data_IF_476938621640
#
_entry.id   IF_476938621640
#
_cell.length_a   1.000
_cell.length_b   1.000
_cell.length_c   1.000
_cell.angle_alpha   90.00
_cell.angle_beta   90.00
_cell.angle_gamma   90.00
#
_symmetry.space_group_name_H-M   'P 1'
#
loop_
_entity.id
_entity.type
_entity.pdbx_description
1 polymer ?
#
# COMPACT_ATOMS: atom_id res chain seq x y z
N UNK A 1 -14.02 -21.55 15.72
CA UNK A 1 -15.02 -21.17 17.01
C UNK A 1 -14.28 -20.27 18.19
N UNK A 2 -14.67 -18.87 17.27
CA UNK A 2 -13.71 -17.91 17.91
C UNK A 2 -14.57 -17.62 19.21
N UNK A 3 -13.70 -17.36 20.88
CA UNK A 3 -14.14 -16.94 21.63
C UNK A 3 -13.82 -15.65 21.41
N UNK A 4 -15.06 -14.61 21.00
CA UNK A 4 -14.76 -13.25 21.03
C UNK A 4 -13.97 -12.82 22.68
N UNK A 5 -12.74 -11.78 22.77
CA UNK A 5 -12.28 -11.75 23.37
C UNK A 5 -12.52 -10.70 24.39
N UNK A 6 -13.83 -11.08 25.36
CA UNK A 6 -14.31 -9.99 26.56
C UNK A 6 -13.43 -8.80 26.74
N UNK A 7 -12.26 -8.72 26.85
CA UNK A 7 -11.70 -7.26 27.55
C UNK A 7 -11.35 -6.53 26.52
N UNK A 8 -11.86 -6.86 24.92
CA UNK A 8 -11.62 -6.34 23.66
C UNK A 8 -13.44 -4.99 23.89
N UNK A 9 -13.94 -6.14 23.45
CA UNK A 9 -15.40 -5.53 24.30
C UNK A 9 -15.66 -4.31 25.09
N UNK A 10 -14.91 -5.25 26.65
CA UNK A 10 -14.72 -4.01 27.72
C UNK A 10 -14.38 -2.97 27.65
N UNK A 11 -13.11 -2.67 26.98
CA UNK A 11 -12.42 -1.48 26.38
C UNK A 11 -12.81 -0.82 25.35
N UNK A 12 -13.86 -1.35 24.34
CA UNK A 12 -14.62 -0.26 23.63
C UNK A 12 -15.89 -0.22 24.55
N UNK A 13 -16.41 -0.99 25.25
CA UNK A 13 -17.74 0.01 25.86
C UNK A 13 -16.93 0.98 27.09
N UNK A 14 -15.91 0.83 27.36
CA UNK A 14 -15.22 2.30 28.71
C UNK A 14 -14.78 3.08 27.94
N UNK A 15 -14.51 3.00 26.06
CA UNK A 15 -14.62 4.05 25.32
C UNK A 15 -15.54 4.85 24.83
N UNK A 16 -16.88 4.23 24.89
CA UNK A 16 -18.19 4.76 24.47
C UNK A 16 -18.13 5.85 26.02
N UNK A 17 -18.20 5.16 27.20
CA UNK A 17 -18.46 6.05 28.10
C UNK A 17 -17.78 6.88 28.08
N UNK A 18 -16.76 6.65 27.62
CA UNK A 18 -15.61 8.32 28.17
C UNK A 18 -16.02 9.26 27.09
N UNK A 19 -16.15 8.83 25.75
CA UNK A 19 -17.16 9.62 24.63
C UNK A 19 -18.10 10.12 25.18
N UNK A 20 -19.16 9.61 25.85
CA UNK A 20 -20.46 10.08 26.13
C UNK A 20 -20.00 10.81 26.95
N UNK A 21 -19.38 10.77 28.16
CA UNK A 21 -18.90 11.66 29.46
C UNK A 21 -18.35 12.93 28.97
N UNK A 22 -17.27 13.17 28.38
CA UNK A 22 -16.81 13.66 27.68
C UNK A 22 -17.44 14.41 26.81
N UNK A 23 -18.21 13.93 25.72
CA UNK A 23 -19.20 14.48 24.63
C UNK A 23 -20.47 15.70 26.31
N UNK A 24 -20.64 14.78 26.92
CA UNK A 24 -22.00 15.50 27.82
C UNK A 24 -20.99 16.84 28.72
N UNK A 25 -19.47 16.52 29.19
CA UNK A 25 -19.35 17.70 29.74
C UNK A 25 -19.04 19.01 29.05
N UNK A 26 -19.22 18.68 27.74
CA UNK A 26 -18.52 20.09 26.86
C UNK A 26 -19.98 20.44 26.31
N UNK A 27 -20.99 19.22 26.15
CA UNK A 27 -22.71 20.05 25.76
C UNK A 27 -23.39 21.21 26.98
N UNK A 28 -22.20 20.67 28.04
CA UNK A 28 -23.39 21.61 29.03
C UNK A 28 -23.10 23.16 29.71
N UNK A 29 -21.43 23.31 28.66
CA UNK A 29 -21.27 24.62 28.84
C UNK A 29 -20.75 25.00 30.14
N UNK A 30 -21.09 24.56 31.68
CA UNK A 30 -20.74 24.59 32.49
C UNK A 30 -19.49 24.46 33.25
N UNK A 31 -18.49 25.31 32.98
CA UNK A 31 -16.70 25.01 33.32
C UNK A 31 -15.86 25.62 32.90
N UNK A 32 -14.78 25.38 33.49
CA UNK A 32 -13.82 25.64 32.49
C UNK A 32 -13.62 24.71 31.37
N UNK A 33 -13.90 24.69 30.64
CA UNK A 33 -13.75 23.46 30.03
C UNK A 33 -12.21 23.22 29.11
N UNK A 34 -11.56 24.26 29.28
CA UNK A 34 -9.97 24.30 29.01
C UNK A 34 -8.96 23.69 29.92
N UNK A 35 -9.48 23.13 30.83
CA UNK A 35 -8.54 23.31 32.55
C UNK A 35 -8.72 21.86 32.15
N UNK A 36 -10.01 20.83 32.14
CA UNK A 36 -10.91 19.83 31.93
C UNK A 36 -9.80 18.98 30.51
N UNK A 37 -10.17 19.53 29.45
CA UNK A 37 -9.39 18.99 28.46
C UNK A 37 -7.84 19.41 28.27
N UNK A 38 -7.09 20.25 28.70
CA UNK A 38 -5.92 20.25 29.16
C UNK A 38 -5.59 19.17 29.75
N UNK A 39 -6.31 18.83 30.86
CA UNK A 39 -5.71 17.21 32.03
C UNK A 39 -6.29 16.19 30.93
N UNK A 40 -6.71 16.38 30.43
CA UNK A 40 -7.53 15.15 29.52
C UNK A 40 -6.51 14.53 28.33
N UNK A 41 -6.33 15.56 27.62
CA UNK A 41 -5.28 15.53 26.83
C UNK A 41 -3.56 15.58 27.15
N UNK A 42 -3.15 15.73 28.53
CA UNK A 42 -2.14 15.14 29.04
C UNK A 42 -2.41 13.64 29.62
N UNK A 43 -3.72 13.12 29.60
CA UNK A 43 -3.61 11.36 30.14
C UNK A 43 -2.84 10.72 29.41
N UNK A 44 -2.42 9.64 29.44
CA UNK A 44 -2.03 8.79 28.57
C UNK A 44 -3.45 7.64 28.12
N UNK A 45 -2.99 7.57 26.98
CA UNK A 45 -4.27 6.46 26.51
C UNK A 45 -5.46 6.91 25.77
N UNK A 46 -6.49 6.12 25.60
CA UNK A 46 -7.84 6.18 25.16
C UNK A 46 -8.69 7.71 25.78
N UNK A 47 -7.95 8.00 26.62
CA UNK A 47 -8.80 9.44 27.52
C UNK A 47 -7.83 10.66 26.61
N UNK A 48 -6.79 10.58 26.61
CA UNK A 48 -6.12 11.72 26.14
C UNK A 48 -6.34 11.57 24.09
N UNK A 49 -6.70 10.27 23.94
CA UNK A 49 -6.94 10.15 22.33
C UNK A 49 -8.55 10.89 21.94
N UNK A 50 -9.32 10.34 22.80
CA UNK A 50 -10.99 11.17 22.75
C UNK A 50 -10.66 12.62 22.66
N UNK A 51 -10.01 12.88 24.58
CA UNK A 51 -9.78 14.58 24.48
C UNK A 51 -9.49 15.54 23.21
N UNK A 52 -8.37 14.75 22.24
CA UNK A 52 -7.63 15.34 20.90
C UNK A 52 -9.15 15.20 20.22
N UNK A 53 -9.57 13.91 20.01
CA UNK A 53 -10.76 13.84 18.60
C UNK A 53 -11.92 15.18 19.43
N UNK A 54 -12.04 14.91 20.57
CA UNK A 54 -13.32 16.36 20.58
C UNK A 54 -12.91 17.72 20.66
N UNK A 55 -11.30 18.06 20.42
CA UNK A 55 -10.79 19.40 20.22
C UNK A 55 -11.20 19.85 18.85
N UNK A 56 -10.78 18.59 17.95
CA UNK A 56 -10.44 18.49 16.77
C UNK A 56 -12.00 18.79 16.16
N UNK A 57 -12.87 18.12 16.64
CA UNK A 57 -14.01 18.53 15.84
C UNK A 57 -14.94 19.65 16.79
N UNK A 58 -14.34 20.28 17.75
CA UNK A 58 -15.31 21.33 18.51
C UNK A 58 -15.07 22.37 17.41
N UNK A 59 -14.26 22.84 16.62
CA UNK A 59 -13.85 23.99 15.59
C UNK A 59 -13.20 25.15 16.41
N UNK A 60 -13.25 25.42 17.67
CA UNK A 60 -12.46 26.12 18.44
C UNK A 60 -11.08 26.28 18.60
N UNK A 61 -11.18 27.48 18.16
CA UNK A 61 -9.62 28.32 18.08
C UNK A 61 -8.78 28.40 19.17
N UNK A 62 -9.40 28.19 20.60
CA UNK A 62 -8.59 28.60 21.43
C UNK A 62 -8.23 26.59 21.73
N UNK A 63 -8.80 26.44 22.00
CA UNK A 63 -8.40 24.11 21.92
C UNK A 63 -7.96 23.93 20.79
N UNK A 64 -7.46 24.53 19.31
CA UNK A 64 -7.10 24.18 18.35
C UNK A 64 -5.25 24.48 18.90
N UNK A 65 -5.13 25.78 19.75
CA UNK A 65 -4.31 26.54 20.00
C UNK A 65 -3.68 25.21 21.19
N UNK A 66 -4.12 24.82 22.21
CA UNK A 66 -4.18 23.94 23.44
C UNK A 66 -3.15 22.63 22.39
N UNK A 67 -4.02 22.13 21.95
CA UNK A 67 -3.73 20.82 20.88
C UNK A 67 -2.18 21.48 20.53
N UNK A 68 -2.00 22.26 19.29
CA UNK A 68 -0.88 22.91 18.88
C UNK A 68 0.10 22.82 19.83
N UNK A 69 -0.10 24.08 20.64
CA UNK A 69 0.98 23.88 22.25
C UNK A 69 1.45 22.32 22.48
N UNK A 70 0.65 21.29 22.59
CA UNK A 70 1.27 20.46 23.28
C UNK A 70 1.92 19.30 22.33
N UNK A 71 1.19 19.62 20.70
CA UNK A 71 1.95 19.28 19.49
C UNK A 71 3.78 19.48 19.27
N UNK A 72 3.90 20.66 20.17
CA UNK A 72 5.35 21.54 20.02
C UNK A 72 5.78 21.26 20.83
N UNK A 73 5.38 20.34 22.18
CA UNK A 73 6.25 20.15 23.41
C UNK A 73 7.39 18.84 23.09
N UNK A 74 8.51 18.92 23.61
CA UNK A 74 9.71 18.04 23.26
C UNK A 74 9.30 16.68 23.83
N UNK A 75 8.22 16.74 24.97
CA UNK A 75 7.92 15.49 25.72
C UNK A 75 6.94 14.46 24.22
N UNK A 76 7.95 13.58 23.89
CA UNK A 76 7.07 12.50 23.35
C UNK A 76 5.99 11.57 23.25
N UNK A 77 5.01 12.16 24.33
CA UNK A 77 4.01 11.82 24.78
C UNK A 77 2.63 11.86 23.74
N UNK A 78 2.55 13.10 23.02
CA UNK A 78 1.82 14.23 22.21
C UNK A 78 1.06 13.04 20.93
N UNK A 79 2.48 12.80 20.17
CA UNK A 79 2.14 11.78 19.22
C UNK A 79 0.96 10.70 19.31
N UNK A 80 1.49 9.84 20.69
CA UNK A 80 0.52 8.73 21.17
C UNK A 80 -1.14 9.17 21.19
N UNK A 81 -1.25 10.37 21.56
CA UNK A 81 -3.11 10.70 21.56
C UNK A 81 -2.87 11.49 20.23
N UNK A 82 -2.51 12.38 20.04
CA UNK A 82 -2.72 13.56 18.81
C UNK A 82 -2.87 12.43 17.57
N UNK A 83 -1.89 11.58 17.20
CA UNK A 83 -1.28 11.41 15.73
C UNK A 83 -3.10 10.38 15.66
N UNK A 84 -3.59 9.70 16.25
CA UNK A 84 -4.58 8.57 16.24
C UNK A 84 -5.73 9.86 16.01
N UNK A 85 -5.69 10.36 16.59
CA UNK A 85 -7.15 11.59 16.42
C UNK A 85 -7.06 11.84 15.14
N UNK A 86 -6.01 13.14 14.71
CA UNK A 86 -5.38 13.29 13.43
C UNK A 86 -6.27 12.57 12.37
N UNK A 87 -5.60 11.02 12.67
CA UNK A 87 -6.28 10.40 11.98
C UNK A 87 -7.27 9.81 11.29
N UNK A 88 -8.29 10.40 11.73
CA UNK A 88 -9.47 10.21 11.71
C UNK A 88 -10.68 10.88 11.57
N UNK A 89 -9.87 12.38 11.52
CA UNK A 89 -10.36 13.74 11.36
C UNK A 89 -11.17 14.21 10.06
N UNK A 90 -12.23 14.67 9.83
CA UNK A 90 -12.99 15.13 8.76
C UNK A 90 -11.50 15.93 7.75
N UNK A 91 -12.20 16.61 6.54
CA UNK A 91 -11.39 17.29 5.63
C UNK A 91 -11.70 18.47 6.05
N UNK A 92 -12.33 18.98 6.54
CA UNK A 92 -12.55 20.46 6.94
C UNK A 92 -11.83 20.85 8.15
N UNK A 93 -12.03 19.55 9.39
CA UNK A 93 -10.92 20.15 10.70
C UNK A 93 -9.56 19.55 10.11
N UNK A 94 -9.09 18.64 8.66
CA UNK A 94 -7.40 19.25 8.54
C UNK A 94 -7.48 20.51 7.73
N UNK A 95 -8.25 20.91 7.06
CA UNK A 95 -7.90 22.33 6.23
C UNK A 95 -7.65 23.47 7.59
N UNK A 96 -8.98 23.40 8.70
CA UNK A 96 -8.82 24.58 9.75
C UNK A 96 -7.41 24.30 10.50
N UNK A 97 -6.80 22.95 10.64
CA UNK A 97 -6.16 22.79 11.64
C UNK A 97 -4.63 22.37 11.38
N UNK A 98 -4.53 21.68 10.01
CA UNK A 98 -3.46 20.89 9.58
C UNK A 98 -2.57 21.96 9.22
N UNK A 99 -2.55 22.85 8.72
CA UNK A 99 -1.59 23.94 8.41
C UNK A 99 -0.56 24.90 9.49
N UNK A 100 -1.80 24.74 10.83
CA UNK A 100 -0.51 25.25 11.64
C UNK A 100 -0.36 23.57 12.20
N UNK A 101 -0.70 22.54 12.75
CA UNK A 101 0.00 21.95 12.76
C UNK A 101 1.40 20.99 12.26
N UNK A 102 1.00 21.55 10.42
CA UNK A 102 2.42 21.29 9.99
C UNK A 102 3.45 22.72 9.74
N UNK A 103 3.27 23.45 10.35
CA UNK A 103 4.02 24.54 10.87
C UNK A 103 5.29 24.15 12.05
N UNK A 104 4.98 22.93 12.78
CA UNK A 104 5.44 22.69 13.76
C UNK A 104 6.69 21.97 13.36
N UNK A 105 7.10 21.31 12.12
CA UNK A 105 7.90 20.61 11.79
C UNK A 105 8.59 19.18 11.98
N UNK A 106 7.10 18.83 12.50
CA UNK A 106 7.47 17.00 13.51
C UNK A 106 7.15 16.42 12.02
N UNK A 107 8.07 15.07 12.44
CA UNK A 107 8.13 14.22 10.98
C UNK A 107 6.35 13.09 11.47
N UNK A 108 5.79 13.01 12.62
CA UNK A 108 4.86 12.37 12.51
C UNK A 108 3.44 13.07 12.73
N UNK A 109 3.79 14.43 12.44
CA UNK A 109 2.11 15.15 12.16
C UNK A 109 2.62 14.81 10.74
N UNK A 110 3.57 15.19 10.00
CA UNK A 110 3.24 14.81 8.43
C UNK A 110 2.96 13.67 7.94
N UNK A 111 3.61 12.44 8.98
CA UNK A 111 2.94 11.01 8.87
C UNK A 111 1.57 11.21 9.03
N UNK A 112 0.61 11.65 10.11
CA UNK A 112 -0.28 11.40 10.74
C UNK A 112 -1.41 12.23 9.48
N UNK A 113 -0.98 13.19 8.81
CA UNK A 113 -1.82 14.02 7.98
C UNK A 113 -1.69 13.52 6.93
N UNK A 114 -0.69 12.82 6.17
CA UNK A 114 -0.76 12.65 4.91
C UNK A 114 -1.68 11.14 5.21
N UNK A 115 -1.37 10.09 6.02
CA UNK A 115 -2.54 9.51 6.31
C UNK A 115 -3.96 9.50 5.97
N UNK A 116 -4.15 11.28 6.33
CA UNK A 116 -5.69 11.67 6.46
C UNK A 116 -6.13 12.25 5.68
N UNK A 117 -5.08 12.80 4.36
CA UNK A 117 -4.97 13.63 2.98
C UNK A 117 -4.97 12.47 1.84
N UNK A 118 -4.58 10.67 2.18
CA UNK A 118 -4.67 9.85 1.46
C UNK A 118 -6.12 9.27 1.21
N UNK A 119 -6.83 9.11 2.72
CA UNK A 119 -7.97 9.39 3.06
C UNK A 119 -9.57 10.06 2.65
N UNK A 120 -9.01 11.25 2.49
CA UNK A 120 -10.54 11.87 2.16
C UNK A 120 -10.25 13.33 1.56
N UNK A 121 -9.69 13.46 0.59
CA UNK A 121 -9.82 14.29 -0.67
C UNK A 121 -8.55 14.74 -1.30
N UNK A 122 -7.89 14.27 -2.49
CA UNK A 122 -6.60 14.45 -2.85
C UNK A 122 -6.13 15.68 -3.22
N UNK A 123 -7.38 16.24 -4.03
CA UNK A 123 -7.38 17.62 -4.63
C UNK A 123 -7.46 19.02 -3.80
N UNK A 124 -8.01 18.95 -2.95
CA UNK A 124 -8.10 20.28 -2.00
C UNK A 124 -6.87 20.54 -0.77
N UNK A 125 -6.62 19.38 -0.88
CA UNK A 125 -5.25 19.24 0.37
C UNK A 125 -3.80 19.35 -0.50
N UNK A 126 -3.53 18.62 -1.76
CA UNK A 126 -2.30 19.16 -2.49
C UNK A 126 -2.01 20.77 -2.96
N UNK A 127 -3.36 21.36 -3.20
CA UNK A 127 -3.15 22.76 -3.07
C UNK A 127 -2.31 23.60 -1.90
N UNK A 128 -2.75 23.09 -0.87
CA UNK A 128 -2.35 23.50 0.51
C UNK A 128 -0.82 23.07 1.19
N UNK A 129 -0.38 21.66 0.25
CA UNK A 129 1.08 21.72 0.75
C UNK A 129 1.83 22.56 -0.25
N UNK A 130 2.63 23.20 0.44
CA UNK A 130 3.61 23.94 -0.45
C UNK A 130 4.99 22.96 -0.96
N UNK A 131 5.07 22.69 -2.42
CA UNK A 131 5.34 21.13 -2.87
C UNK A 131 7.01 21.36 -2.13
N UNK A 132 7.89 22.82 -2.15
CA UNK A 132 8.95 22.92 -1.56
C UNK A 132 9.24 22.25 -0.12
N UNK A 133 8.30 22.56 0.74
CA UNK A 133 8.36 22.10 2.07
C UNK A 133 7.94 20.47 2.51
N UNK A 134 7.37 19.98 1.45
CA UNK A 134 7.32 18.38 1.31
C UNK A 134 8.62 18.03 0.85
N UNK A 135 9.07 18.63 0.09
CA UNK A 135 10.49 17.75 -0.61
C UNK A 135 11.32 18.21 0.45
N UNK A 136 11.72 19.31 1.26
CA UNK A 136 12.96 20.09 1.95
C UNK A 136 12.48 18.81 2.92
N UNK A 137 11.74 17.87 3.70
CA UNK A 137 11.74 16.98 4.27
C UNK A 137 10.62 15.77 4.29
N UNK A 138 11.08 15.47 3.29
CA UNK A 138 9.96 14.21 2.80
C UNK A 138 10.14 12.79 3.99
N UNK A 139 9.36 12.57 4.39
CA UNK A 139 8.45 11.60 4.74
C UNK A 139 8.20 10.27 3.72
N UNK A 140 8.70 9.23 3.85
CA UNK A 140 7.73 8.02 3.40
C UNK A 140 6.18 8.23 2.95
N UNK A 141 5.68 8.58 4.60
CA UNK A 141 3.80 8.80 3.93
C UNK A 141 3.85 9.87 2.89
N UNK A 142 4.26 10.97 3.13
CA UNK A 142 4.19 11.68 2.11
C UNK A 142 4.57 11.42 0.49
N UNK A 143 5.49 11.00 0.81
CA UNK A 143 5.47 10.19 -0.71
C UNK A 143 4.28 9.08 -1.16
N UNK A 144 4.14 8.34 -0.42
CA UNK A 144 3.19 7.39 -0.66
C UNK A 144 1.85 8.23 -0.93
N UNK A 145 2.01 9.17 -0.30
CA UNK A 145 0.85 9.83 -0.37
C UNK A 145 0.42 10.55 -1.61
N UNK A 146 1.28 11.21 -2.05
CA UNK A 146 1.56 11.69 -3.66
C UNK A 146 1.32 10.48 -4.59
N UNK A 147 2.28 9.11 -4.24
CA UNK A 147 1.44 8.37 -5.16
C UNK A 147 -0.34 8.36 -5.12
N UNK A 148 -0.63 7.97 -4.25
CA UNK A 148 -1.91 7.89 -4.01
C UNK A 148 -2.72 8.69 -4.54
N UNK A 149 -2.50 10.50 -4.41
CA UNK A 149 -2.46 11.60 -5.84
C UNK A 149 -3.09 11.13 -6.51
N UNK A 150 -1.87 10.81 -7.31
CA UNK A 150 -1.87 10.66 -8.72
C UNK A 150 -1.41 11.95 -9.37
N UNK A 151 -1.23 12.83 -8.72
CA UNK A 151 -0.86 14.42 -9.50
C UNK A 151 0.30 14.43 -10.15
N UNK A 152 0.23 14.54 -11.25
CA UNK A 152 1.00 14.01 -12.27
C UNK A 152 2.19 15.62 -12.19
N UNK A 153 1.86 16.62 -11.26
CA UNK A 153 2.83 17.88 -11.46
C UNK A 153 3.84 17.70 -10.61
N UNK A 154 4.07 16.60 -9.73
CA UNK A 154 4.84 15.87 -8.50
C UNK A 154 5.44 15.08 -9.03
N UNK A 155 5.83 14.25 -10.35
CA UNK A 155 6.57 13.46 -11.24
C UNK A 155 7.65 13.98 -11.09
N UNK A 156 8.26 14.77 -11.47
CA UNK A 156 9.41 15.99 -11.69
C UNK A 156 10.12 15.72 -10.50
N UNK A 157 9.47 16.26 -9.26
CA UNK A 157 10.31 16.37 -7.77
C UNK A 157 10.66 15.09 -7.16
N UNK A 158 9.41 13.72 -7.68
CA UNK A 158 9.30 12.60 -6.78
C UNK A 158 10.79 11.79 -7.92
N UNK A 159 11.09 11.89 -9.39
CA UNK A 159 12.43 11.45 -9.84
C UNK A 159 13.66 12.52 -9.46
N UNK A 160 13.26 13.70 -9.00
CA UNK A 160 15.07 14.36 -8.41
C UNK A 160 15.08 13.48 -7.37
N UNK A 161 13.87 13.26 -6.07
CA UNK A 161 14.32 12.48 -4.67
C UNK A 161 14.71 11.19 -5.37
N UNK A 162 14.51 10.37 -5.85
CA UNK A 162 14.35 8.48 -6.32
C UNK A 162 16.13 9.23 -7.51
N UNK A 163 16.45 9.75 -7.32
CA UNK A 163 18.03 9.85 -8.34
C UNK A 163 18.80 10.31 -7.35
N UNK A 164 18.52 10.85 -6.55
CA UNK A 164 19.63 11.53 -5.44
C UNK A 164 19.97 10.42 -4.44
N UNK A 165 22.00 10.15 -4.40
CA UNK A 165 22.76 9.38 -4.21
C UNK A 165 22.85 9.33 -2.53
N UNK A 166 21.91 10.66 -1.86
CA UNK A 166 22.49 11.11 -0.80
C UNK A 166 21.27 10.89 0.26
N UNK A 167 19.76 10.34 -0.76
CA UNK A 167 18.71 9.70 -0.16
C UNK A 167 18.70 8.40 0.35
N UNK A 168 18.11 7.94 1.08
CA UNK A 168 18.33 6.32 1.59
C UNK A 168 17.55 5.92 0.31
N UNK A 169 18.34 4.65 -0.19
CA UNK A 169 17.57 3.50 -0.73
C UNK A 169 16.04 3.24 -0.75
N UNK A 170 15.48 2.84 0.86
CA UNK A 170 14.34 2.71 1.61
C UNK A 170 13.39 4.54 0.59
N UNK A 171 13.44 5.65 0.61
CA UNK A 171 13.22 6.44 -0.01
C UNK A 171 12.99 6.72 -1.45
N UNK A 172 13.79 6.33 -1.73
CA UNK A 172 13.95 6.09 -3.62
C UNK A 172 13.26 4.94 -3.98
N UNK A 173 13.26 4.06 -3.61
CA UNK A 173 11.94 3.21 -3.71
C UNK A 173 10.53 3.41 -3.35
N UNK A 174 10.69 4.31 -2.16
CA UNK A 174 9.14 4.65 -2.00
C UNK A 174 8.41 5.42 -2.87
N UNK A 175 9.90 6.19 -3.73
CA UNK A 175 9.18 7.76 -4.85
C UNK A 175 9.30 6.74 -6.50
N UNK A 176 9.85 5.70 -6.28
CA UNK A 176 9.84 4.80 -7.73
C UNK A 176 8.57 4.24 -7.43
N UNK A 177 7.82 3.65 -6.12
CA UNK A 177 6.40 2.95 -6.12
C UNK A 177 5.40 4.03 -6.53
N UNK A 178 5.50 5.62 -6.15
CA UNK A 178 4.71 6.85 -6.18
C UNK A 178 4.58 7.22 -7.59
N UNK A 179 5.84 6.93 -8.24
CA UNK A 179 5.94 6.96 -9.98
C UNK A 179 4.67 6.32 -10.44
N UNK A 180 5.08 4.99 -10.05
CA UNK A 180 4.17 4.15 -10.69
C UNK A 180 2.31 3.87 -10.53
N UNK A 181 2.56 4.29 -9.30
CA UNK A 181 1.05 4.89 -9.10
C UNK A 181 0.41 5.67 -9.81
N UNK A 182 1.51 6.86 -9.93
CA UNK A 182 0.77 7.75 -10.85
C UNK A 182 1.12 7.63 -12.62
N UNK A 183 1.15 6.47 -12.98
CA UNK A 183 1.43 5.83 -13.87
C UNK A 183 2.93 6.16 -14.77
N UNK A 184 3.70 6.71 -14.10
CA UNK A 184 4.96 7.06 -14.85
C UNK A 184 6.17 5.96 -14.57
N UNK A 185 6.57 5.08 -16.12
CA UNK A 185 7.09 4.12 -15.83
C UNK A 185 8.65 4.29 -15.42
N UNK A 186 9.07 5.59 -15.42
CA UNK A 186 10.27 5.64 -14.62
C UNK A 186 10.87 4.87 -13.14
N UNK A 187 9.56 4.62 -12.37
CA UNK A 187 9.58 3.70 -11.22
C UNK A 187 9.80 2.62 -11.26
N UNK A 188 9.55 1.55 -12.80
CA UNK A 188 9.80 0.30 -13.21
C UNK A 188 11.29 0.34 -13.70
N UNK A 189 11.73 1.41 -14.09
CA UNK A 189 12.75 1.17 -14.77
C UNK A 189 13.96 1.39 -13.44
N UNK A 190 13.73 2.47 -12.68
CA UNK A 190 14.21 2.43 -10.92
C UNK A 190 14.58 1.00 -10.40
N UNK A 191 13.28 0.04 -10.39
CA UNK A 191 13.60 -0.88 -10.02
C UNK A 191 14.50 -2.08 -10.20
N UNK A 192 14.20 -2.12 -11.74
CA UNK A 192 14.99 -2.74 -12.77
C UNK A 192 16.77 -2.93 -12.52
N UNK A 193 16.74 -1.51 -12.30
CA UNK A 193 18.16 -0.83 -12.11
C UNK A 193 18.52 -0.84 -10.68
N UNK A 194 17.99 -1.02 -9.36
CA UNK A 194 17.72 -1.25 -8.30
C UNK A 194 17.97 -2.85 -8.32
N UNK A 195 17.56 -3.72 -8.77
CA UNK A 195 17.89 -5.08 -8.41
C UNK A 195 18.71 -5.95 -9.03
N UNK A 196 19.39 -5.22 -10.11
CA UNK A 196 20.51 -5.50 -11.30
C UNK A 196 21.89 -4.88 -9.93
N UNK A 197 21.72 -3.57 -9.64
CA UNK A 197 22.96 -2.84 -8.80
C UNK A 197 22.73 -3.58 -7.27
N UNK A 198 21.90 -4.68 -6.95
CA UNK A 198 21.72 -5.04 -5.61
C UNK A 198 21.57 -4.26 -4.63
N UNK A 199 20.69 -3.23 -4.83
CA UNK A 199 20.54 -2.04 -3.75
C UNK A 199 19.79 -2.42 -2.80
N UNK A 200 19.19 -4.15 -2.97
CA UNK A 200 17.83 -4.36 -2.11
C UNK A 200 17.82 -5.35 -2.35
N UNK A 201 17.39 -6.64 -1.73
CA UNK A 201 16.47 -7.74 -1.52
C UNK A 201 15.44 -7.91 -3.00
N UNK A 202 14.86 -9.21 -3.18
CA UNK A 202 14.80 -9.98 -4.36
C UNK A 202 13.22 -9.56 -4.16
N UNK A 203 12.98 -8.62 -3.03
CA UNK A 203 11.62 -7.73 -3.28
C UNK A 203 11.30 -6.85 -4.34
N UNK A 204 12.02 -6.48 -4.49
CA UNK A 204 12.28 -5.89 -5.94
C UNK A 204 11.55 -6.55 -7.04
N UNK A 205 12.26 -7.31 -7.48
CA UNK A 205 11.70 -8.42 -8.85
C UNK A 205 10.35 -8.85 -8.20
N UNK A 206 9.71 -8.66 -7.42
CA UNK A 206 8.48 -9.10 -6.67
C UNK A 206 7.47 -8.16 -7.36
N UNK A 207 7.97 -6.53 -7.00
CA UNK A 207 7.04 -5.10 -7.40
C UNK A 207 7.49 -5.09 -8.83
N UNK A 208 8.86 -5.86 -9.70
CA UNK A 208 8.80 -5.55 -11.28
C UNK A 208 7.99 -6.68 -11.74
N UNK A 209 7.72 -7.64 -11.21
CA UNK A 209 6.92 -8.70 -11.96
C UNK A 209 5.51 -8.53 -11.77
N UNK A 210 5.09 -7.54 -10.60
CA UNK A 210 3.70 -7.41 -10.62
C UNK A 210 3.30 -6.50 -11.26
N UNK A 211 4.30 -5.51 -11.45
CA UNK A 211 3.46 -3.99 -11.92
C UNK A 211 4.67 -3.63 -13.70
N UNK A 212 5.48 -4.61 -13.66
CA UNK A 212 5.80 -4.98 -15.05
C UNK A 212 4.75 -4.99 -16.67
N UNK A 213 5.43 -4.50 -17.86
CA UNK A 213 4.89 -4.98 -18.95
C UNK A 213 4.97 -5.96 -19.14
N UNK A 214 4.24 -7.00 -20.08
CA UNK A 214 4.29 -8.44 -20.79
C UNK A 214 5.90 -8.55 -21.63
N UNK A 215 6.72 -10.05 -21.33
CA UNK A 215 7.64 -10.48 -21.99
C UNK A 215 8.89 -9.53 -21.95
N UNK A 216 8.90 -8.22 -21.74
CA UNK A 216 9.87 -7.52 -21.71
C UNK A 216 10.98 -7.85 -20.01
N UNK A 217 9.79 -7.79 -19.33
CA UNK A 217 9.75 -8.51 -18.20
C UNK A 217 10.35 -9.46 -17.41
N UNK A 218 9.68 -10.71 -18.37
CA UNK A 218 9.83 -11.73 -18.60
C UNK A 218 11.59 -11.91 -18.80
N UNK A 219 12.03 -11.59 -19.48
CA UNK A 219 13.05 -12.00 -20.46
C UNK A 219 14.28 -11.19 -19.17
N UNK A 220 13.53 -9.75 -18.69
CA UNK A 220 14.79 -9.15 -17.79
C UNK A 220 14.46 -10.23 -16.67
N UNK A 221 14.14 -10.38 -16.16
CA UNK A 221 13.51 -11.52 -14.71
C UNK A 221 14.57 -12.90 -14.81
N UNK A 222 14.28 -13.04 -15.91
CA UNK A 222 14.87 -14.65 -16.24
C UNK A 222 16.80 -14.69 -16.66
N UNK A 223 16.82 -13.38 -16.78
CA UNK A 223 18.27 -12.87 -17.52
C UNK A 223 19.10 -12.55 -15.55
N UNK A 224 18.50 -11.74 -15.03
CA UNK A 224 18.88 -11.47 -13.69
C UNK A 224 18.83 -12.85 -12.72
N UNK A 225 18.08 -14.20 -13.08
CA UNK A 225 18.07 -15.05 -12.00
C UNK A 225 19.17 -15.79 -12.58
N UNK A 226 19.52 -16.06 -13.54
CA UNK A 226 20.64 -16.57 -13.84
C UNK A 226 22.49 -15.73 -13.70
N UNK A 227 22.25 -14.36 -13.26
CA UNK A 227 23.20 -13.44 -13.23
C UNK A 227 23.77 -13.11 -12.17
N UNK A 228 22.60 -13.79 -11.26
CA UNK A 228 22.53 -14.08 -9.59
C UNK A 228 22.50 -15.26 -9.21
N UNK A 229 23.22 -16.20 -9.39
CA UNK A 229 22.44 -17.41 -9.19
C UNK A 229 23.38 -17.87 -8.12
N UNK A 230 24.35 -17.12 -7.87
CA UNK A 230 25.25 -17.44 -6.31
C UNK A 230 24.58 -17.06 -5.03
N UNK A 231 23.52 -16.22 -5.52
CA UNK A 231 22.40 -16.05 -3.98
C UNK A 231 21.44 -16.68 -3.84
N UNK A 232 21.06 -17.70 -3.74
CA UNK A 232 19.56 -18.20 -3.10
C UNK A 232 18.68 -17.78 -3.21
N UNK A 233 18.90 -16.51 -1.89
CA UNK A 233 17.70 -16.05 -1.34
C UNK A 233 16.94 -14.90 -2.81
N UNK A 234 17.94 -14.00 -3.26
CA UNK A 234 18.11 -13.03 -4.58
C UNK A 234 17.26 -13.80 -5.46
N UNK A 235 18.07 -15.23 -6.34
CA UNK A 235 17.51 -15.53 -7.00
C UNK A 235 15.25 -16.20 -6.72
N UNK A 236 15.76 -16.99 -5.64
CA UNK A 236 14.04 -17.38 -5.07
C UNK A 236 13.03 -15.90 -4.96
N UNK A 237 13.79 -14.67 -4.84
CA UNK A 237 12.96 -13.38 -4.69
C UNK A 237 12.70 -13.31 -5.98
N UNK A 238 13.19 -13.47 -7.38
CA UNK A 238 13.51 -13.38 -8.97
C UNK A 238 12.48 -14.28 -9.31
N UNK A 239 12.70 -15.73 -9.20
CA UNK A 239 11.38 -16.41 -9.58
C UNK A 239 10.24 -15.79 -8.91
N UNK A 240 9.45 -15.68 -7.61
CA UNK A 240 8.67 -15.32 -6.91
C UNK A 240 8.15 -14.09 -8.22
N UNK A 241 9.20 -13.07 -8.45
CA UNK A 241 8.57 -11.91 -9.18
C UNK A 241 8.19 -12.57 -10.53
N UNK A 242 8.97 -13.28 -11.49
CA UNK A 242 8.32 -14.24 -12.56
C UNK A 242 6.96 -15.04 -12.01
N UNK A 243 6.60 -15.34 -11.33
CA UNK A 243 4.92 -15.80 -11.07
C UNK A 243 4.15 -14.78 -11.11
N UNK A 244 4.29 -13.91 -10.64
CA UNK A 244 3.52 -12.24 -10.29
C UNK A 244 3.49 -11.78 -11.59
N UNK A 245 4.15 -11.75 -12.72
CA UNK A 245 3.94 -11.37 -13.99
C UNK A 245 2.63 -12.13 -14.54
N UNK A 246 2.41 -13.42 -14.56
CA UNK A 246 1.01 -13.80 -14.80
C UNK A 246 1.51 -14.22 -16.17
N UNK A 247 2.61 -14.29 -16.65
CA UNK A 247 3.21 -14.34 -18.11
C UNK A 247 3.51 -15.40 -18.31
N UNK A 248 2.27 -16.79 -19.05
CA UNK A 248 3.23 -18.04 -19.12
C UNK A 248 4.64 -18.08 -20.06
N UNK A 249 4.91 -17.35 -20.83
CA UNK A 249 6.13 -17.29 -21.42
C UNK A 249 7.49 -17.70 -20.67
N UNK A 250 7.26 -17.60 -19.23
CA UNK A 250 8.32 -17.83 -18.16
C UNK A 250 8.56 -19.18 -17.79
N UNK A 251 7.47 -19.50 -18.07
CA UNK A 251 7.30 -21.11 -17.62
C UNK A 251 8.69 -22.28 -18.19
N UNK A 252 9.24 -21.69 -19.49
CA UNK A 252 10.24 -22.64 -20.09
C UNK A 252 11.41 -22.23 -19.02
N UNK A 253 11.23 -20.91 -18.81
CA UNK A 253 12.92 -20.05 -17.71
C UNK A 253 12.75 -20.64 -17.00
N UNK A 254 11.59 -20.84 -16.30
CA UNK A 254 11.23 -21.18 -14.90
C UNK A 254 11.85 -23.02 -14.56
N UNK A 255 11.40 -23.81 -15.72
CA UNK A 255 11.71 -25.17 -15.34
C UNK A 255 12.79 -25.92 -14.95
N UNK A 256 14.42 -25.14 -15.43
CA UNK A 256 15.61 -25.46 -15.24
C UNK A 256 15.70 -25.45 -13.34
N UNK A 257 15.21 -24.28 -12.94
CA UNK A 257 14.98 -24.03 -11.68
C UNK A 257 14.49 -25.08 -10.84
N UNK A 258 13.62 -25.81 -11.28
CA UNK A 258 12.98 -26.74 -10.72
C UNK A 258 13.53 -28.16 -10.38
N UNK A 259 15.05 -28.23 -10.65
CA UNK A 259 15.75 -28.90 -10.22
C UNK A 259 17.17 -28.38 -9.59
N UNK A 260 17.07 -27.09 -9.14
CA UNK A 260 18.21 -26.46 -8.79
C UNK A 260 18.57 -27.62 -7.44
N UNK A 261 19.87 -27.33 -6.81
CA UNK A 261 20.37 -28.01 -5.52
C UNK A 261 19.64 -27.10 -4.53
N UNK A 262 19.18 -25.88 -4.61
CA UNK A 262 19.02 -25.59 -3.39
C UNK A 262 17.36 -25.72 -3.52
N UNK A 263 16.94 -26.18 -1.81
CA UNK A 263 15.53 -26.38 -2.06
C UNK A 263 14.36 -24.98 -1.90
N UNK A 264 15.31 -23.96 -1.47
CA UNK A 264 14.45 -22.39 -1.74
C UNK A 264 14.22 -21.92 -3.29
N UNK A 265 15.12 -22.13 -4.03
CA UNK A 265 15.34 -21.78 -5.65
C UNK A 265 14.06 -22.82 -6.70
N UNK A 266 14.22 -24.34 -5.74
CA UNK A 266 13.08 -24.88 -6.46
C UNK A 266 11.47 -24.81 -5.54
N UNK A 267 11.80 -24.29 -4.55
CA UNK A 267 10.37 -23.62 -3.99
C UNK A 267 9.82 -23.01 -4.58
N UNK A 268 10.36 -21.92 -4.82
CA UNK A 268 10.44 -20.69 -5.18
C UNK A 268 9.89 -20.77 -6.71
N UNK A 269 10.93 -21.55 -7.88
CA UNK A 269 10.52 -21.50 -9.10
C UNK A 269 9.24 -22.74 -9.62
N UNK A 270 8.77 -23.44 -8.30
CA UNK A 270 7.39 -24.28 -8.65
C UNK A 270 5.99 -23.28 -8.35
N UNK A 271 6.05 -22.47 -6.86
CA UNK A 271 5.48 -21.52 -6.23
C UNK A 271 5.08 -20.44 -7.59
N UNK A 272 6.17 -19.92 -8.60
CA UNK A 272 6.29 -19.04 -9.45
C UNK A 272 5.04 -19.55 -10.62
N UNK A 273 5.35 -21.38 -10.70
CA UNK A 273 4.25 -21.82 -12.48
C UNK A 273 3.19 -22.13 -11.47
N UNK A 274 2.89 -22.24 -10.48
CA UNK A 274 1.39 -22.07 -9.48
C UNK A 274 0.89 -21.34 -9.63
N UNK A 275 1.64 -20.17 -8.92
CA UNK A 275 0.48 -18.68 -9.07
C UNK A 275 0.60 -18.13 -10.39
N UNK A 276 0.93 -18.24 -11.86
CA UNK A 276 0.99 -18.67 -12.98
C UNK A 276 -0.62 -19.18 -13.75
N UNK A 277 -0.09 -20.96 -13.17
CA UNK A 277 -0.73 -21.59 -13.89
C UNK A 277 -2.35 -22.29 -12.78
N UNK A 278 -2.40 -22.04 -11.68
CA UNK A 278 -3.21 -22.06 -10.71
C UNK A 278 -3.16 -23.37 -9.91
N UNK A 279 -2.42 -24.06 -11.00
CA UNK A 279 -1.80 -25.73 -10.08
C UNK A 279 -1.04 -25.47 -8.88
N UNK A 280 -1.55 -25.97 -7.31
CA UNK A 280 -1.09 -25.96 -6.44
C UNK A 280 -0.09 -27.29 -5.90
N UNK A 281 1.27 -27.41 -6.20
CA UNK A 281 1.89 -28.60 -5.59
C UNK A 281 3.29 -28.25 -4.91
N UNK A 282 3.47 -27.74 -3.82
CA UNK A 282 4.22 -27.53 -3.32
C UNK A 282 4.69 -27.83 -2.21
N UNK A 283 3.71 -28.65 -1.12
CA UNK A 283 4.18 -29.43 -0.25
C UNK A 283 3.88 -31.07 -0.05
N UNK A 284 4.10 -31.63 -1.61
CA UNK A 284 3.62 -32.81 -1.44
C UNK A 284 4.78 -33.65 -1.95
N UNK A 285 6.10 -32.67 -2.47
CA UNK A 285 7.27 -33.77 -2.88
C UNK A 285 8.91 -33.41 -1.83
N UNK A 286 9.18 -34.38 -1.24
CA UNK A 286 10.69 -34.10 -0.66
C UNK A 286 12.03 -34.54 -1.61
N UNK A 287 11.22 -34.93 -2.62
CA UNK A 287 12.70 -35.60 -3.46
C UNK A 287 11.98 -34.42 -4.78
N UNK A 288 13.69 -33.68 -5.39
CA UNK A 288 13.80 -32.62 -6.42
C UNK A 288 13.61 -33.73 -8.05
N UNK A 289 13.66 -34.53 -8.34
CA UNK A 289 13.31 -35.23 -9.57
C UNK A 289 11.46 -35.57 -9.35
N UNK A 290 10.76 -35.68 -8.43
CA UNK A 290 9.74 -36.32 -8.25
C UNK A 290 8.84 -34.38 -8.71
N UNK A 291 8.99 -33.50 -7.90
CA UNK A 291 8.78 -32.09 -8.68
C UNK A 291 9.00 -31.59 -9.92
N UNK A 292 10.27 -31.87 -10.63
CA UNK A 292 10.28 -31.42 -11.97
C UNK A 292 9.94 -32.13 -12.65
N UNK A 293 9.27 -33.90 -12.11
CA UNK A 293 8.87 -34.42 -12.76
C UNK A 293 7.40 -34.64 -13.70
N UNK A 294 6.79 -33.91 -11.97
CA UNK A 294 5.27 -33.66 -12.12
C UNK A 294 4.96 -32.60 -13.08
N UNK A 295 5.79 -31.28 -12.32
CA UNK A 295 5.29 -30.12 -13.83
C UNK A 295 5.99 -30.23 -15.09
N UNK A 296 6.67 -31.08 -15.34
CA UNK A 296 7.13 -31.39 -16.74
C UNK A 296 5.83 -32.28 -17.44
N UNK A 297 5.02 -33.78 -16.96
CA UNK A 297 4.12 -34.04 -16.79
C UNK A 297 2.99 -33.13 -16.81
N UNK A 298 2.59 -32.25 -16.38
CA UNK A 298 1.73 -31.42 -16.14
C UNK A 298 0.97 -30.44 -16.85
N UNK A 299 2.34 -29.83 -17.36
CA UNK A 299 2.82 -29.02 -18.09
C UNK A 299 2.08 -29.16 -19.70
N UNK A 300 2.79 -30.41 -20.05
CA UNK A 300 2.53 -31.28 -21.35
C UNK A 300 1.32 -32.13 -21.20
N UNK A 301 0.34 -31.68 -20.38
CA UNK A 301 -0.78 -32.13 -20.67
C UNK A 301 -1.79 -30.51 -20.65
N UNK A 302 -1.49 -29.73 -20.06
CA UNK A 302 -2.40 -28.26 -19.51
C UNK A 302 -1.63 -27.12 -20.20
N UNK A 303 -0.43 -26.96 -20.38
CA UNK A 303 0.17 -25.68 -21.10
C UNK A 303 -0.69 -24.76 -22.46
N UNK A 304 -1.28 -26.08 -23.42
CA UNK A 304 -2.17 -25.90 -24.33
C UNK A 304 -3.35 -25.05 -24.21
N UNK A 305 -3.98 -24.81 -22.93
CA UNK A 305 -4.80 -24.26 -22.09
C UNK A 305 -4.79 -22.75 -21.98
N UNK A 306 -3.66 -22.49 -21.76
CA UNK A 306 -2.85 -20.79 -21.72
C UNK A 306 -2.45 -20.60 -22.79
N UNK A 307 -2.84 -19.15 -23.32
CA UNK A 307 -2.56 -18.27 -24.07
C UNK A 307 -1.46 -17.02 -23.73
N UNK A 308 -0.34 -16.84 -24.72
CA UNK A 308 0.60 -15.79 -24.45
C UNK A 308 0.36 -14.66 -24.36
N UNK A 309 -0.89 -14.04 -25.06
CA UNK A 309 -1.93 -12.49 -24.70
C UNK A 309 -2.33 -12.60 -23.71
N UNK A 310 -2.34 -13.40 -22.79
CA UNK A 310 -3.33 -13.24 -21.80
C UNK A 310 -2.35 -13.21 -20.14
N UNK A 311 -2.73 -12.38 -19.43
CA UNK A 311 -2.26 -12.49 -17.95
C UNK A 311 -2.72 -13.42 -17.42
N UNK A 312 -2.45 -14.32 -16.67
CA UNK A 312 -2.82 -15.10 -15.77
C UNK A 312 -2.65 -15.15 -14.34
N UNK A 313 -3.53 -15.25 -13.20
CA UNK A 313 -3.46 -14.67 -11.74
C UNK A 313 -4.23 -16.07 -11.52
N UNK A 314 -3.20 -17.40 -10.72
CA UNK A 314 -3.64 -18.42 -10.31
C UNK A 314 -4.64 -19.26 -10.66
N UNK A 315 -4.03 -19.67 -12.28
CA UNK A 315 -4.72 -20.10 -13.55
C UNK A 315 -5.92 -19.58 -14.12
N UNK A 316 -6.06 -18.58 -13.63
CA UNK A 316 -7.55 -17.72 -14.01
C UNK A 316 -7.04 -16.65 -14.62
N UNK A 317 -7.50 -15.63 -15.80
CA UNK A 317 -7.19 -14.67 -16.92
C UNK A 317 -7.53 -13.79 -15.81
N UNK A 318 -6.32 -12.49 -15.60
CA UNK A 318 -6.41 -11.32 -14.65
C UNK A 318 -7.16 -10.65 -15.14
N UNK A 319 -8.22 -10.09 -13.88
CA UNK A 319 -9.47 -9.38 -14.43
C UNK A 319 -9.40 -7.99 -13.50
N UNK A 320 -10.01 -6.87 -13.47
CA UNK A 320 -10.22 -5.83 -12.59
C UNK A 320 -10.78 -6.17 -11.98
N UNK A 321 -11.97 -6.19 -12.67
CA UNK A 321 -13.30 -6.70 -12.06
C UNK A 321 -13.18 -7.45 -10.78
N UNK A 322 -12.50 -8.29 -10.80
CA UNK A 322 -12.28 -9.60 -9.98
C UNK A 322 -11.22 -9.03 -8.54
N UNK A 323 -10.50 -8.18 -9.41
CA UNK A 323 -9.32 -7.63 -8.21
C UNK A 323 -10.05 -6.17 -7.48
N UNK A 324 -10.89 -6.00 -7.76
CA UNK A 324 -12.02 -5.26 -7.17
C UNK A 324 -12.95 -5.74 -6.08
N UNK A 325 -12.83 -6.95 -6.24
CA UNK A 325 -13.99 -7.67 -5.43
C UNK A 325 -12.67 -8.23 -4.13
N UNK A 326 -11.91 -8.16 -4.51
CA UNK A 326 -10.45 -8.71 -3.03
C UNK A 326 -10.06 -7.66 -2.51
N UNK A 327 -10.09 -6.05 -2.46
CA UNK A 327 -10.84 -5.32 -1.77
C UNK A 327 -11.65 -5.47 -0.03
N UNK A 328 -12.29 -6.07 -0.81
CA UNK A 328 -13.19 -6.66 0.69
C UNK A 328 -12.08 -8.05 1.31
N UNK A 329 -11.29 -8.57 1.07
CA UNK A 329 -10.03 -9.77 1.67
C UNK A 329 -9.85 -9.47 3.42
N UNK A 330 -10.35 -10.09 4.12
CA UNK A 330 -10.02 -10.24 5.48
C UNK A 330 -8.32 -9.90 6.10
N UNK A 331 -7.66 -9.98 5.34
CA UNK A 331 -6.49 -9.47 5.36
C UNK A 331 -6.31 -7.79 4.60
N UNK A 332 -5.14 -7.51 5.72
CA UNK A 332 -5.31 -6.02 5.56
C UNK A 332 -4.20 -5.51 3.97
N UNK A 333 -3.36 -6.34 4.31
CA UNK A 333 -2.50 -5.99 3.44
C UNK A 333 -2.91 -6.39 1.90
N UNK A 334 -3.56 -7.34 1.65
CA UNK A 334 -4.12 -8.01 0.50
C UNK A 334 -5.05 -6.84 -0.22
N UNK A 335 -6.16 -5.81 0.96
CA UNK A 335 -6.89 -5.02 0.34
C UNK A 335 -5.82 -4.00 -0.21
N UNK A 336 -4.98 -3.53 0.74
CA UNK A 336 -3.75 -2.21 0.06
C UNK A 336 -3.03 -2.71 -1.45
N UNK A 337 -2.50 -3.62 -1.35
CA UNK A 337 -2.22 -4.56 -2.54
C UNK A 337 -2.78 -4.11 -3.28
N UNK A 338 -4.16 -4.60 -3.32
CA UNK A 338 -5.18 -5.08 -3.95
C UNK A 338 -5.55 -3.36 -4.95
N UNK A 339 -5.59 -2.62 -3.95
CA UNK A 339 -6.28 -1.14 -3.95
C UNK A 339 -4.61 -0.05 -5.12
N UNK A 340 -3.84 -0.61 -4.68
CA UNK A 340 -2.30 -0.22 -5.67
C UNK A 340 -2.64 -0.81 -7.42
N UNK A 341 -2.64 -1.80 -7.25
CA UNK A 341 -3.08 -2.53 -8.33
C UNK A 341 -4.03 -1.70 -9.26
N UNK A 342 -5.11 -1.91 -8.42
CA UNK A 342 -6.60 -1.03 -9.25
C UNK A 342 -5.71 0.23 -9.78
N UNK A 343 -5.11 1.17 -9.24
CA UNK A 343 -4.81 2.62 -9.11
C UNK A 343 -3.32 2.09 -10.93
N UNK A 344 -3.19 1.30 -10.73
CA UNK A 344 -1.77 1.12 -11.46
C UNK A 344 -1.98 0.73 -13.04
N UNK A 345 -3.20 -0.11 -12.99
CA UNK A 345 -3.96 -1.04 -14.10
C UNK A 345 -4.72 -0.52 -14.38
N UNK A 346 -5.53 0.34 -14.26
CA UNK A 346 -6.66 1.10 -14.52
C UNK A 346 -6.34 2.70 -14.83
N UNK A 347 -5.29 3.11 -14.00
CA UNK A 347 -5.33 4.76 -13.66
C UNK A 347 -6.15 5.33 -13.35
N UNK A 348 -6.78 4.79 -12.57
CA UNK A 348 -7.85 5.32 -11.36
C UNK A 348 -7.70 5.41 -10.16
N UNK A 349 -7.48 7.03 -9.90
CA UNK A 349 -6.95 7.76 -8.51
C UNK A 349 -8.52 7.75 -7.25
N UNK A 350 -8.94 6.77 -7.08
CA UNK A 350 -10.36 6.37 -6.31
C UNK A 350 -9.47 6.21 -4.96
N UNK A 351 -10.77 6.63 -3.92
CA UNK A 351 -10.12 7.14 -2.65
C UNK A 351 -10.36 5.14 -2.21
N UNK A 352 -9.64 4.71 -0.99
CA UNK A 352 -9.64 3.41 -1.05
C UNK A 352 -8.82 3.76 0.73
N UNK A 353 -10.20 3.24 1.91
CA UNK A 353 -9.35 3.48 3.79
C UNK A 353 -9.59 1.61 3.88
N UNK A 354 -8.10 1.53 4.16
CA UNK A 354 -8.22 -0.21 4.64
C UNK A 354 -8.82 -0.17 6.12
N UNK A 355 -8.53 1.09 6.60
CA UNK A 355 -9.20 1.24 8.17
C UNK A 355 -10.25 1.18 8.58
N UNK A 356 -10.79 2.31 7.50
CA UNK A 356 -12.28 2.53 8.16
C UNK A 356 -13.65 1.49 8.38
N UNK A 357 -14.62 2.26 8.61
CA UNK A 357 -15.53 1.19 9.40
C UNK A 357 -16.26 0.23 7.71
N UNK A 358 -16.16 -1.19 7.75
CA UNK A 358 -16.92 -1.88 6.75
C UNK A 358 -17.73 -1.31 5.86
N UNK A 359 -18.63 -0.52 6.09
CA UNK A 359 -19.80 0.10 5.34
C UNK A 359 -19.43 1.30 4.42
N UNK A 360 -18.26 1.91 4.92
CA UNK A 360 -17.26 2.83 4.02
C UNK A 360 -16.52 2.15 2.93
N UNK A 361 -15.93 0.94 3.32
CA UNK A 361 -14.89 0.79 2.58
C UNK A 361 -16.07 -0.37 1.44
N UNK A 362 -17.06 -1.04 1.59
CA UNK A 362 -18.09 -1.24 0.57
C UNK A 362 -18.63 0.16 -0.16
N UNK A 363 -18.95 1.15 0.57
CA UNK A 363 -19.21 1.78 -0.63
C UNK A 363 -18.08 2.62 -1.63
N UNK A 364 -16.79 2.67 -1.21
CA UNK A 364 -15.67 2.33 -2.13
C UNK A 364 -15.29 1.44 -2.80
N UNK A 365 -15.60 0.12 -2.49
CA UNK A 365 -15.57 -0.70 -3.69
C UNK A 365 -16.83 -0.92 -4.70
N UNK A 366 -17.85 -0.45 -4.20
CA UNK A 366 -18.73 -0.11 -5.41
C UNK A 366 -18.48 0.98 -5.93
N UNK A 367 -18.29 1.94 -6.05
CA UNK A 367 -17.54 3.00 -6.48
C UNK A 367 -16.86 2.69 -7.71
N UNK A 368 -15.55 2.17 -6.97
CA UNK A 368 -14.43 1.35 -7.87
C UNK A 368 -15.16 0.46 -8.99
N UNK A 369 -16.29 -0.52 -8.87
CA UNK A 369 -16.73 -1.49 -9.59
C UNK A 369 -17.51 -0.55 -10.48
N UNK A 370 -18.10 0.92 -9.97
CA UNK A 370 -18.71 1.63 -11.35
C UNK A 370 -17.74 2.26 -11.92
N UNK A 371 -16.67 2.79 -11.89
CA UNK A 371 -15.85 3.63 -13.09
C UNK A 371 -14.90 2.41 -13.42
N UNK A 372 -14.42 1.33 -12.82
CA UNK A 372 -14.17 0.26 -13.61
C UNK A 372 -14.83 -0.03 -15.08
N UNK A 373 -16.13 -0.16 -14.59
CA UNK A 373 -17.51 -0.39 -15.55
C UNK A 373 -17.84 0.44 -16.57
N UNK A 374 -17.25 1.88 -16.13
CA UNK A 374 -17.71 3.26 -17.25
C UNK A 374 -16.64 3.24 -17.64
N UNK A 375 -15.20 3.48 -17.55
CA UNK A 375 -14.41 4.12 -17.95
C UNK A 375 -13.31 3.10 -18.54
N UNK A 376 -13.42 1.67 -18.36
CA UNK A 376 -12.27 0.88 -18.61
C UNK A 376 -13.15 -0.30 -19.76
N UNK A 377 -12.89 -0.19 -20.33
CA UNK A 377 -13.04 -1.21 -21.41
C UNK A 377 -11.98 -2.19 -22.31
N UNK A 378 -11.46 -3.12 -20.53
CA UNK A 378 -10.26 -4.30 -20.86
C UNK A 378 -11.16 -5.54 -20.38
N UNK A 379 -10.88 -6.21 -21.06
CA UNK A 379 -11.19 -7.66 -21.60
C UNK A 379 -10.47 -8.66 -19.63
N UNK A 380 -11.03 -9.45 -19.76
CA UNK A 380 -9.73 -10.67 -18.81
C UNK A 380 -8.99 -11.07 -19.63
N UNK A 381 -8.07 -10.80 -18.73
CA UNK A 381 -6.36 -11.43 -19.51
C UNK A 381 -5.47 -10.36 -19.96
N UNK A 382 -6.43 -8.94 -20.49
CA UNK A 382 -5.07 -8.38 -20.89
C UNK A 382 -4.50 -7.49 -20.21
N UNK A 383 -3.10 -7.79 -20.93
CA UNK A 383 -2.31 -6.67 -20.47
C UNK A 383 -2.28 -5.55 -20.63
N UNK A 384 -2.99 -4.49 -19.40
CA UNK A 384 -3.30 -3.43 -19.02
C UNK A 384 -2.32 -2.70 -18.13
N UNK A 385 -2.28 -0.84 -18.69
CA UNK A 385 -1.49 -0.06 -17.63
C UNK A 385 -2.26 0.88 -17.61
N UNK A 386 -1.89 1.97 -16.47
CA UNK A 386 -2.69 3.29 -16.72
C UNK A 386 -4.16 3.36 -18.02
N UNK A 387 -5.03 1.96 -17.66
CA UNK A 387 -6.32 2.11 -18.19
C UNK A 387 -5.89 1.99 -19.57
N UNK A 388 -5.07 1.16 -20.28
CA UNK A 388 -4.85 1.19 -21.83
C UNK A 388 -4.15 -0.71 -21.80
N UNK A 389 -4.60 -0.87 -22.90
CA UNK A 389 -3.80 -2.47 -23.08
C UNK A 389 -2.83 -2.01 -24.08
N UNK A 390 -1.61 -3.24 -23.39
CA UNK A 390 -0.09 -2.71 -23.79
C UNK A 390 -0.10 -3.44 -25.27
#
# INVERSE_FOLDING_TARGET
MYVADASKASALMQLETSYEEIARHLATGVGDNAAVLQAAINSKGARGEVACHVVLYSGDSDMDSILLQKMGEKDGNAHWNVEPALRVCDVDTIKRFGHKALALQKPWIHDALSSVVAKNMLNELASYYRVDALISNPSTYTISMLGYVGDSSYTSALKTLMNDEDVSSYFRIECAKSLLLMGDDSGLDFYKFALSERMEDGTLAYLIGRYGNPGDVVHFLLNEAKEQSDDEDDVAGILKGLGFTGDIRAIDGLKPFLADESEEVRAAASTAISEITGEWNVDQYADVDELASFWDQWLAENIAKFDAATRYQRGVAFDLKTLANKMMNADRESRVITHEHLMMFSGLHLPYDEKRYYADQLTQVELWKNELATQISVGAGQWVRNGRVL
#
